data_IF_837145665005
#
_entry.id   IF_837145665005
#
_cell.length_a   1.000
_cell.length_b   1.000
_cell.length_c   1.000
_cell.angle_alpha   90.00
_cell.angle_beta   90.00
_cell.angle_gamma   90.00
#
_symmetry.space_group_name_H-M   'P 1'
#
loop_
_entity.id
_entity.type
_entity.pdbx_description
1 polymer ?
#
# COMPACT_ATOMS: atom_id res chain seq x y z
N UNK A 1 5.65 1.95 -13.40
CA UNK A 1 6.81 1.95 -12.65
C UNK A 1 6.73 1.25 -11.71
N UNK A 2 7.46 0.61 -10.92
CA UNK A 2 7.82 -0.73 -9.65
C UNK A 2 6.30 -1.08 -9.40
N UNK A 3 6.05 -0.16 -8.82
CA UNK A 3 4.84 0.30 -7.59
C UNK A 3 3.36 0.35 -8.51
N UNK A 4 3.49 -0.18 -10.18
CA UNK A 4 2.71 -0.43 -11.04
C UNK A 4 1.62 -1.71 -10.41
N UNK A 5 0.27 -1.99 -10.06
CA UNK A 5 -0.42 -3.24 -10.41
C UNK A 5 0.14 -4.15 -11.12
N UNK A 6 0.18 -4.08 -12.40
CA UNK A 6 1.19 -5.29 -13.19
C UNK A 6 2.45 -5.63 -13.11
N UNK A 7 3.68 -5.06 -12.61
CA UNK A 7 4.73 -5.26 -11.82
C UNK A 7 4.89 -5.81 -10.52
N UNK A 8 4.24 -5.03 -9.50
CA UNK A 8 4.49 -5.15 -8.09
C UNK A 8 4.51 -6.76 -7.37
N UNK A 9 3.19 -7.65 -8.08
CA UNK A 9 3.17 -9.14 -7.87
C UNK A 9 4.71 -9.65 -8.36
N UNK A 10 5.01 -9.41 -9.92
CA UNK A 10 6.05 -10.11 -10.24
C UNK A 10 7.14 -9.81 -9.85
N UNK A 11 7.93 -8.74 -9.45
CA UNK A 11 8.69 -8.07 -8.49
C UNK A 11 8.80 -8.99 -7.10
N UNK A 12 7.81 -8.80 -6.17
CA UNK A 12 7.53 -9.72 -4.88
C UNK A 12 7.61 -10.86 -5.02
N UNK A 13 7.51 -12.05 -6.17
CA UNK A 13 8.11 -13.47 -6.79
C UNK A 13 9.72 -13.38 -6.96
N UNK A 14 10.22 -12.66 -7.13
CA UNK A 14 11.98 -12.56 -6.77
C UNK A 14 12.39 -12.66 -5.52
N UNK A 15 11.68 -11.99 -4.73
CA UNK A 15 12.26 -11.35 -3.49
C UNK A 15 11.68 -12.59 -2.30
N UNK A 16 10.42 -14.02 -2.59
CA UNK A 16 10.35 -15.03 -2.98
C UNK A 16 11.79 -16.32 -2.20
N UNK A 17 12.92 -16.17 -3.40
CA UNK A 17 13.13 -17.35 -3.31
C UNK A 17 14.90 -16.51 -2.25
N UNK A 18 15.05 -16.94 -1.39
CA UNK A 18 16.54 -16.29 -0.53
C UNK A 18 16.94 -17.71 0.21
N UNK A 19 18.48 -17.90 -0.24
CA UNK A 19 18.95 -19.35 0.45
C UNK A 19 19.12 -19.68 1.67
N UNK A 20 19.05 -18.30 2.32
CA UNK A 20 18.92 -18.38 3.47
C UNK A 20 17.39 -18.52 4.50
N UNK A 21 16.62 -19.02 3.97
CA UNK A 21 15.46 -19.16 4.20
C UNK A 21 14.85 -20.70 4.91
N UNK A 22 14.56 -20.99 5.31
CA UNK A 22 14.18 -22.43 5.67
C UNK A 22 13.14 -22.65 4.63
N UNK A 23 11.72 -22.23 4.42
CA UNK A 23 11.06 -22.16 3.30
C UNK A 23 10.85 -20.70 2.49
N UNK A 24 10.13 -20.91 1.22
CA UNK A 24 9.90 -20.46 0.55
C UNK A 24 9.05 -19.05 1.12
N UNK A 25 9.37 -17.69 1.20
CA UNK A 25 8.50 -16.52 1.28
C UNK A 25 7.38 -16.67 0.65
N UNK A 26 5.80 -16.93 1.18
CA UNK A 26 5.11 -16.82 0.28
C UNK A 26 4.22 -15.62 -0.23
N UNK A 27 5.10 -14.37 -0.86
CA UNK A 27 4.53 -13.25 -0.89
C UNK A 27 3.35 -13.15 -1.84
N UNK A 28 3.24 -13.83 -3.03
CA UNK A 28 2.34 -13.89 -4.21
C UNK A 28 1.58 -14.56 -3.52
N UNK A 29 1.08 -15.38 -3.20
CA UNK A 29 0.14 -16.24 -2.37
C UNK A 29 -0.79 -15.22 -1.15
N UNK A 30 0.24 -14.74 -0.24
CA UNK A 30 -0.12 -13.53 0.41
C UNK A 30 -0.82 -12.46 -0.37
N UNK A 31 -0.09 -11.77 -1.10
CA UNK A 31 -1.02 -10.98 -2.41
C UNK A 31 -2.11 -11.26 -3.03
N UNK A 32 -2.20 -12.35 -3.55
CA UNK A 32 -3.36 -12.77 -4.18
C UNK A 32 -4.73 -13.15 -3.40
N UNK A 33 -3.83 -13.55 -2.26
CA UNK A 33 -5.01 -14.12 -1.13
C UNK A 33 -5.67 -13.74 -0.01
N UNK A 34 -4.91 -12.76 0.12
CA UNK A 34 -4.84 -11.78 1.71
C UNK A 34 -5.09 -10.50 1.44
N UNK A 35 -4.10 -9.94 0.80
CA UNK A 35 -3.85 -8.51 0.37
C UNK A 35 -5.09 -7.34 -0.73
N UNK A 36 -6.62 -7.91 0.03
CA UNK A 36 -7.85 -7.34 -0.31
C UNK A 36 -8.22 -6.06 0.12
N UNK A 37 -8.53 -5.03 -0.90
CA UNK A 37 -8.84 -4.00 -0.33
C UNK A 37 -10.04 -3.60 0.23
N UNK A 38 -10.27 -3.53 1.25
CA UNK A 38 -11.74 -2.88 2.12
C UNK A 38 -12.15 -2.02 2.27
N UNK A 39 -13.09 -2.09 1.69
CA UNK A 39 -14.01 -0.36 1.89
C UNK A 39 -14.81 -0.70 2.61
N UNK A 40 -15.05 0.18 3.69
CA UNK A 40 -16.77 0.30 5.22
C UNK A 40 -17.25 1.34 3.73
N UNK A 41 -16.69 2.64 3.43
CA UNK A 41 -17.18 3.72 2.87
C UNK A 41 -16.72 3.58 1.10
N UNK A 42 -16.95 3.40 0.68
CA UNK A 42 -16.36 3.41 -0.84
C UNK A 42 -16.13 5.02 -0.95
N UNK A 43 -14.41 4.78 -1.95
CA UNK A 43 -14.63 5.93 -2.27
C UNK A 43 -14.06 5.83 -4.01
N UNK A 44 -15.29 7.07 -4.51
CA UNK A 44 -15.10 7.19 -5.66
C UNK A 44 -14.40 7.31 -6.60
N UNK A 45 -13.51 8.23 -6.13
CA UNK A 45 -11.91 8.86 -6.92
C UNK A 45 -11.21 7.71 -6.73
N UNK A 46 -11.13 6.83 -8.26
CA UNK A 46 -9.96 5.64 -8.39
C UNK A 46 -8.58 6.30 -8.59
N UNK A 47 -8.27 7.57 -8.55
CA UNK A 47 -7.14 8.46 -8.34
C UNK A 47 -6.47 7.95 -7.18
N UNK A 48 -7.54 7.88 -6.15
CA UNK A 48 -7.11 8.21 -4.69
C UNK A 48 -7.04 6.83 -4.42
N UNK A 49 -7.89 5.83 -4.58
CA UNK A 49 -7.65 4.22 -4.12
C UNK A 49 -6.48 3.75 -4.98
N UNK A 50 -5.76 4.43 -6.12
CA UNK A 50 -4.43 3.86 -6.80
C UNK A 50 -3.71 4.63 -5.56
N UNK A 51 -3.42 5.80 -5.33
CA UNK A 51 -2.66 6.27 -4.33
C UNK A 51 -2.28 5.54 -3.02
N UNK A 52 -3.67 4.80 -2.26
CA UNK A 52 -4.11 3.58 -1.53
C UNK A 52 -3.11 2.74 -1.51
N UNK A 53 -3.78 1.61 -2.79
CA UNK A 53 -3.21 0.81 -2.68
C UNK A 53 -1.01 0.71 -3.42
N UNK A 54 -0.70 2.24 -3.93
CA UNK A 54 0.54 2.71 -3.76
C UNK A 54 0.57 2.82 -2.49
N UNK A 55 0.48 3.04 -1.62
CA UNK A 55 0.79 3.50 -0.06
C UNK A 55 0.75 2.04 0.26
N UNK A 56 0.12 1.09 0.26
CA UNK A 56 0.09 -0.33 1.18
C UNK A 56 1.36 -0.88 -0.01
N UNK A 57 1.87 -0.43 -1.24
CA UNK A 57 2.93 -1.12 -1.62
C UNK A 57 3.88 -0.93 -1.81
N UNK A 58 4.46 0.73 -1.30
CA UNK A 58 5.48 1.35 -0.31
C UNK A 58 6.10 0.32 1.07
N UNK A 59 4.51 0.22 2.05
CA UNK A 59 4.95 -0.54 2.98
C UNK A 59 5.47 -1.80 3.25
N UNK A 60 4.68 -2.41 2.26
CA UNK A 60 5.07 -3.93 1.88
C UNK A 60 6.56 -4.04 1.93
N UNK A 61 6.85 -3.21 0.76
CA UNK A 61 8.23 -2.77 -0.36
C UNK A 61 9.32 -2.64 0.78
N UNK A 62 9.07 -1.89 1.95
CA UNK A 62 10.18 -1.29 2.94
C UNK A 62 10.11 -2.56 4.10
N UNK A 63 8.95 -3.07 4.92
CA UNK A 63 8.70 -3.61 5.73
C UNK A 63 8.73 -5.18 5.70
N UNK A 64 8.61 -5.87 4.13
CA UNK A 64 8.52 -7.27 4.15
C UNK A 64 9.92 -7.56 3.14
N UNK A 65 9.92 -6.85 1.66
CA UNK A 65 10.78 -7.27 1.22
C UNK A 65 12.31 -7.06 0.89
N UNK A 66 12.45 -5.78 1.52
CA UNK A 66 13.83 -4.94 1.45
C UNK A 66 14.14 -4.76 2.85
N UNK A 67 14.09 -4.94 4.36
CA UNK A 67 14.06 -4.40 5.47
C UNK A 67 15.22 -4.47 6.18
N UNK A 68 16.42 -5.90 5.28
CA UNK A 68 18.50 -5.66 5.79
C UNK A 68 18.89 -4.98 4.48
N UNK A 69 18.33 -5.00 3.40
CA UNK A 69 18.90 -4.43 1.87
C UNK A 69 19.02 -3.08 1.72
N UNK A 70 17.98 -2.24 2.10
CA UNK A 70 17.84 -1.08 1.88
C UNK A 70 18.34 -0.12 1.66
N UNK A 71 19.18 0.43 1.44
CA UNK A 71 20.07 2.22 1.94
C UNK A 71 18.91 3.17 2.09
N UNK A 72 19.15 3.77 3.11
CA UNK A 72 18.35 4.55 3.99
C UNK A 72 18.04 6.10 2.63
N UNK A 73 18.93 6.26 1.84
CA UNK A 73 18.08 7.34 0.68
C UNK A 73 17.24 6.87 -0.07
N UNK A 74 17.20 5.55 -0.29
CA UNK A 74 15.72 4.80 -0.88
C UNK A 74 14.62 4.83 -0.09
N UNK A 75 14.85 4.35 1.88
CA UNK A 75 14.12 4.17 2.49
C UNK A 75 13.14 5.52 2.70
N UNK A 76 14.33 6.76 2.94
CA UNK A 76 13.48 8.32 2.65
C UNK A 76 12.95 8.45 1.40
N UNK A 77 13.57 8.49 0.45
CA UNK A 77 12.22 8.51 -0.79
C UNK A 77 11.01 7.78 -0.63
N UNK A 78 10.83 6.52 -0.15
CA UNK A 78 9.54 5.90 -0.12
C UNK A 78 8.53 6.30 0.83
N UNK A 79 9.63 6.95 2.11
CA UNK A 79 8.68 7.86 2.77
C UNK A 79 8.23 8.81 2.17
N UNK A 80 9.07 10.05 1.84
CA UNK A 80 8.45 10.69 1.10
C UNK A 80 6.98 10.99 0.29
N UNK A 81 7.26 10.35 -0.43
CA UNK A 81 6.25 9.49 -1.69
C UNK A 81 4.88 9.15 -0.57
N UNK A 82 5.28 7.94 0.25
CA UNK A 82 4.48 7.56 1.13
C UNK A 82 3.20 9.05 1.50
N UNK A 83 4.55 9.88 2.30
CA UNK A 83 3.66 11.26 2.83
C UNK A 83 2.93 11.98 1.85
N UNK A 84 3.54 12.14 0.83
CA UNK A 84 2.63 12.99 -0.24
C UNK A 84 1.45 12.16 -0.45
N UNK A 85 0.95 11.23 -1.03
CA UNK A 85 0.07 10.15 -0.94
C UNK A 85 -0.72 10.24 -0.16
N UNK A 86 -0.62 10.25 1.89
CA UNK A 86 -1.81 10.96 2.45
C UNK A 86 -2.18 11.80 2.80
N UNK A 87 -1.24 12.87 2.25
CA UNK A 87 -1.36 14.24 1.91
C UNK A 87 -2.62 14.64 0.64
N UNK A 88 -2.58 13.60 -0.58
CA UNK A 88 -3.52 13.35 -1.13
C UNK A 88 -4.76 12.67 -1.02
N UNK A 89 -4.41 11.88 -0.06
CA UNK A 89 -5.74 11.39 0.23
C UNK A 89 -6.63 12.22 1.43
N UNK A 90 -6.22 12.10 2.33
CA UNK A 90 -6.57 12.92 3.04
C UNK A 90 -7.17 14.37 2.58
N UNK A 91 -6.57 15.29 1.82
CA UNK A 91 -7.10 16.24 0.82
C UNK A 91 -8.40 15.82 0.09
N UNK A 92 -8.37 14.75 -0.48
CA UNK A 92 -9.51 14.69 -1.60
C UNK A 92 -10.92 14.01 -0.20
N UNK A 93 -10.81 13.17 0.45
CA UNK A 93 -11.57 12.69 1.70
C UNK A 93 -12.25 13.83 2.07
N UNK A 94 -11.29 15.40 2.46
CA UNK A 94 -11.85 16.30 3.24
C UNK A 94 -12.08 17.10 2.26
N UNK A 95 -12.17 17.26 1.52
CA UNK A 95 -13.08 18.24 0.21
C UNK A 95 -14.69 17.75 -0.24
N UNK A 96 -14.66 16.39 0.05
CA UNK A 96 -16.25 15.46 0.38
C UNK A 96 -16.50 15.66 1.17
N UNK A 97 -17.12 16.50 1.51
CA UNK A 97 -17.94 16.60 2.82
C UNK A 97 -18.88 15.70 3.40
N UNK A 98 -19.72 15.27 1.97
CA UNK A 98 -20.71 14.02 2.68
C UNK A 98 -19.94 13.05 3.28
N UNK A 99 -18.49 12.08 2.72
CA UNK A 99 -17.65 11.36 2.96
C UNK A 99 -17.74 11.62 4.63
N UNK A 100 -16.66 12.96 4.73
CA UNK A 100 -16.84 12.74 6.32
C UNK A 100 -17.78 12.56 7.21
N UNK A 101 -19.20 13.44 6.67
CA UNK A 101 -20.07 13.05 7.69
C UNK A 101 -20.55 11.45 7.81
N UNK A 102 -20.47 10.63 6.86
CA UNK A 102 -20.41 9.19 6.48
C UNK A 102 -20.14 8.76 7.72
N UNK A 103 -18.66 8.66 7.67
CA UNK A 103 -17.39 8.30 8.38
C UNK A 103 -18.23 9.01 9.73
N UNK A 104 -18.39 9.78 10.42
CA UNK A 104 -19.03 10.31 12.02
C UNK A 104 -19.81 9.50 12.15
N UNK A 105 -21.26 9.20 11.27
CA UNK A 105 -22.40 8.26 11.97
C UNK A 105 -21.98 6.98 11.66
N UNK A 106 -20.98 6.24 11.47
CA UNK A 106 -20.62 4.74 11.34
C UNK A 106 -19.55 5.11 12.86
N UNK A 107 -19.04 6.37 13.53
CA UNK A 107 -18.44 6.68 14.64
C UNK A 107 -19.24 6.31 15.70
N UNK A 108 -20.87 6.43 15.79
CA UNK A 108 -22.03 6.84 16.57
C UNK A 108 -22.23 5.74 16.98
N UNK A 109 -22.62 4.71 15.90
CA UNK A 109 -22.72 3.21 16.57
C UNK A 109 -22.00 2.42 16.84
#
# INVERSE_FOLDING_TARGET
MLLSDRFFNRMAGVFEYDPELRCRAEHRAFLDRSATFKQILPIEDAEIVARIHQNFRIAFLKDTLLRPMMDDAVAATLTSVAYFNNGAIVGALHKDSDYVRRVFLLLEE
#
